data_IF_129286448496
#
_entry.id   IF_129286448496
#
_cell.length_a   1.000
_cell.length_b   1.000
_cell.length_c   1.000
_cell.angle_alpha   90.00
_cell.angle_beta   90.00
_cell.angle_gamma   90.00
#
_symmetry.space_group_name_H-M   'P 1'
#
loop_
_entity.id
_entity.type
_entity.pdbx_description
1 polymer ?
#
# COMPACT_ATOMS: atom_id res chain seq x y z
N UNK A 1 19.01 17.28 4.56
CA UNK A 1 17.24 17.37 4.67
C UNK A 1 17.05 16.49 4.20
N UNK A 2 16.89 15.91 2.61
CA UNK A 2 16.13 14.80 1.27
C UNK A 2 16.74 13.51 2.40
N UNK A 3 17.32 13.19 3.32
CA UNK A 3 17.83 11.79 3.97
C UNK A 3 17.25 11.69 5.23
N UNK A 4 16.16 12.83 6.27
CA UNK A 4 15.69 12.62 7.44
C UNK A 4 14.25 12.14 6.95
N UNK A 5 13.31 12.75 6.13
CA UNK A 5 11.99 12.70 5.57
C UNK A 5 11.28 11.08 5.72
N UNK A 6 12.17 9.63 4.80
CA UNK A 6 11.82 8.88 5.03
C UNK A 6 11.75 8.43 6.65
N UNK A 7 13.22 8.55 7.57
CA UNK A 7 12.76 7.96 8.81
C UNK A 7 11.48 8.42 9.25
N UNK A 8 11.21 9.55 9.19
CA UNK A 8 10.17 10.20 10.33
C UNK A 8 8.72 9.69 9.44
N UNK A 9 8.87 8.62 8.43
CA UNK A 9 7.28 8.23 8.17
C UNK A 9 6.99 6.96 8.94
N UNK A 10 7.79 6.16 9.55
CA UNK A 10 7.83 5.15 10.03
C UNK A 10 7.18 5.69 11.63
N UNK A 11 7.77 6.33 12.26
CA UNK A 11 7.10 6.40 13.43
C UNK A 11 5.86 7.67 13.73
N UNK A 12 5.73 8.12 12.45
CA UNK A 12 4.18 8.75 12.20
C UNK A 12 3.45 8.43 11.63
N UNK A 13 3.32 7.11 11.12
CA UNK A 13 2.31 6.53 10.68
C UNK A 13 1.91 5.39 11.88
N UNK A 14 2.98 4.84 12.73
CA UNK A 14 2.71 4.07 14.22
C UNK A 14 2.14 4.79 14.86
N UNK A 15 2.46 6.55 15.11
CA UNK A 15 1.69 6.88 15.78
C UNK A 15 0.16 7.67 15.22
N UNK A 16 0.19 7.45 14.24
CA UNK A 16 -1.20 7.91 13.33
C UNK A 16 -2.34 6.55 13.26
N UNK A 17 -1.39 5.46 13.85
CA UNK A 17 -2.51 4.03 13.89
C UNK A 17 -2.72 3.38 15.68
N UNK A 18 -1.71 4.05 16.04
CA UNK A 18 -1.84 4.15 17.67
C UNK A 18 -3.10 5.40 17.94
N UNK A 19 -2.77 6.39 17.63
CA UNK A 19 -4.30 7.45 17.54
C UNK A 19 -5.78 7.02 17.09
N UNK A 20 -5.74 6.60 16.12
CA UNK A 20 -6.89 5.94 15.37
C UNK A 20 -7.52 4.60 16.07
N UNK A 21 -6.51 4.08 16.69
CA UNK A 21 -6.88 3.03 17.65
C UNK A 21 -7.45 3.22 19.29
N UNK A 22 -7.14 4.19 19.81
CA UNK A 22 -7.87 5.36 20.90
C UNK A 22 -8.69 6.03 20.53
N UNK A 23 -8.64 6.64 19.42
CA UNK A 23 -10.01 7.97 19.36
C UNK A 23 -10.57 7.41 17.97
N UNK A 24 -10.94 6.33 17.93
CA UNK A 24 -11.69 6.21 16.45
C UNK A 24 -12.80 7.06 16.08
N UNK A 25 -14.04 7.28 17.16
CA UNK A 25 -14.64 8.65 16.55
C UNK A 25 -14.30 9.94 16.25
N UNK A 26 -12.94 10.40 16.64
CA UNK A 26 -12.25 11.51 16.15
C UNK A 26 -11.87 11.04 14.71
N UNK A 27 -11.48 9.91 14.26
CA UNK A 27 -10.64 9.85 12.87
C UNK A 27 -11.88 9.19 11.93
N UNK A 28 -12.95 8.30 12.35
CA UNK A 28 -13.92 8.04 11.61
C UNK A 28 -14.60 8.85 10.55
N UNK A 29 -14.74 10.65 10.34
CA UNK A 29 -15.54 11.18 9.67
C UNK A 29 -14.13 11.33 8.17
N UNK A 30 -12.87 11.10 8.42
CA UNK A 30 -11.80 11.08 7.74
C UNK A 30 -12.23 10.24 6.53
N UNK A 31 -12.76 8.86 6.58
CA UNK A 31 -13.12 8.02 6.09
C UNK A 31 -13.52 8.47 4.52
N UNK A 32 -14.29 9.30 4.56
CA UNK A 32 -14.58 10.31 3.65
C UNK A 32 -13.45 10.41 2.31
N UNK A 33 -12.44 11.13 3.31
CA UNK A 33 -11.45 11.75 2.39
C UNK A 33 -10.34 10.65 1.78
N UNK A 34 -10.21 9.19 2.32
CA UNK A 34 -9.54 8.38 1.96
C UNK A 34 -9.35 8.24 0.23
N UNK A 35 -10.37 8.08 -0.30
CA UNK A 35 -10.42 7.95 -1.83
C UNK A 35 -9.80 9.37 -2.76
N UNK A 36 -10.03 10.41 -2.30
CA UNK A 36 -9.55 11.60 -2.22
C UNK A 36 -7.56 11.91 -1.97
N UNK A 37 -7.12 11.49 -0.81
CA UNK A 37 -5.82 11.93 0.12
C UNK A 37 -5.26 10.64 -1.04
N UNK A 38 -5.72 9.19 -1.29
CA UNK A 38 -5.04 8.25 -2.01
C UNK A 38 -4.94 8.76 -3.69
N UNK A 39 -6.23 9.63 -4.41
CA UNK A 39 -6.34 10.17 -5.57
C UNK A 39 -4.83 11.50 -5.67
N UNK A 40 -5.03 12.15 -4.38
CA UNK A 40 -3.83 12.93 -4.53
C UNK A 40 -2.34 12.13 -4.60
N UNK A 41 -2.14 11.19 -3.67
CA UNK A 41 -0.88 10.36 -3.53
C UNK A 41 -0.76 10.08 -4.97
N UNK A 42 -1.52 9.05 -5.70
CA UNK A 42 -1.49 8.02 -7.26
C UNK A 42 -0.89 9.57 -8.13
N UNK A 43 -1.54 10.89 -8.19
CA UNK A 43 -1.43 11.91 -8.68
C UNK A 43 0.04 12.35 -9.04
N UNK A 44 0.22 12.67 -7.62
CA UNK A 44 1.71 13.54 -7.40
C UNK A 44 2.69 12.44 -8.07
N UNK A 45 2.15 10.89 -7.54
CA UNK A 45 3.34 9.21 -7.95
C UNK A 45 3.70 9.98 -9.62
N UNK A 46 2.28 10.14 -10.19
CA UNK A 46 2.62 10.23 -12.12
C UNK A 46 2.92 11.17 -12.74
N UNK A 47 3.15 12.34 -11.64
CA UNK A 47 3.34 13.64 -11.85
C UNK A 47 5.13 13.58 -12.07
N UNK A 48 5.59 12.76 -11.03
CA UNK A 48 6.81 12.47 -10.54
C UNK A 48 7.24 11.70 -11.38
N UNK A 49 7.04 10.75 -12.82
CA UNK A 49 7.08 9.91 -13.33
C UNK A 49 7.90 10.31 -14.82
N UNK A 50 9.50 9.75 -15.21
CA UNK A 50 10.06 10.64 -16.21
C UNK A 50 9.49 9.88 -17.47
N UNK A 51 9.71 10.59 -19.16
CA UNK A 51 9.72 9.58 -19.63
C UNK A 51 10.54 8.91 -20.13
N UNK A 52 11.86 9.03 -19.71
CA UNK A 52 13.26 7.87 -19.78
C UNK A 52 12.56 6.39 -18.87
N UNK A 53 11.88 6.69 -17.36
CA UNK A 53 11.17 5.70 -16.65
C UNK A 53 10.22 4.79 -17.84
N UNK A 54 9.49 5.20 -18.49
CA UNK A 54 8.48 4.61 -19.33
C UNK A 54 9.18 3.90 -20.45
N UNK A 55 10.54 4.54 -20.72
CA UNK A 55 11.27 3.09 -22.03
C UNK A 55 11.75 2.19 -21.27
N UNK A 56 12.33 2.12 -19.86
CA UNK A 56 12.62 1.50 -19.49
C UNK A 56 12.02 0.17 -19.56
N UNK A 57 10.52 -0.06 -19.67
CA UNK A 57 9.21 -1.06 -19.37
C UNK A 57 9.86 -1.68 -20.23
N UNK A 58 10.85 -2.04 -21.13
CA UNK A 58 11.21 -2.99 -22.39
C UNK A 58 11.77 -3.75 -22.43
N UNK A 59 12.32 -4.50 -20.69
CA UNK A 59 13.06 -5.38 -20.44
C UNK A 59 12.58 -6.96 -20.13
N UNK A 60 12.95 -7.69 -20.44
CA UNK A 60 12.52 -9.34 -20.10
C UNK A 60 12.23 -9.26 -18.25
N UNK A 61 13.26 -8.28 -17.01
CA UNK A 61 13.09 -8.46 -16.25
C UNK A 61 11.96 -7.67 -15.53
N UNK A 62 11.07 -6.58 -16.72
CA UNK A 62 9.68 -5.96 -16.47
C UNK A 62 8.76 -6.96 -16.31
N UNK A 63 8.43 -8.20 -17.32
CA UNK A 63 7.41 -9.30 -17.25
C UNK A 63 8.07 -9.98 -16.09
N UNK A 64 9.26 -10.32 -15.32
CA UNK A 64 9.40 -11.05 -14.48
C UNK A 64 8.60 -10.11 -12.87
N UNK A 65 9.53 -8.79 -12.41
CA UNK A 65 8.63 -8.10 -11.96
C UNK A 65 6.88 -8.34 -12.03
N UNK A 66 6.35 -7.94 -12.96
CA UNK A 66 4.91 -8.54 -12.71
C UNK A 66 4.76 -9.73 -12.24
N UNK A 67 5.47 -10.53 -13.49
CA UNK A 67 4.60 -12.14 -12.46
C UNK A 67 4.64 -12.43 -11.52
N UNK A 68 6.09 -12.10 -10.46
CA UNK A 68 6.55 -11.88 -9.07
C UNK A 68 5.12 -11.15 -8.67
N UNK A 69 5.23 -9.97 -8.65
CA UNK A 69 3.78 -9.12 -8.02
C UNK A 69 2.56 -9.70 -8.05
N UNK A 70 2.17 -10.60 -9.20
CA UNK A 70 0.57 -10.76 -9.24
C UNK A 70 0.49 -12.36 -9.01
N UNK A 71 1.74 -13.07 -8.82
CA UNK A 71 1.96 -14.31 -8.25
C UNK A 71 1.99 -14.58 -6.88
N UNK A 72 2.81 -13.78 -6.69
CA UNK A 72 3.38 -14.12 -4.89
C UNK A 72 2.59 -13.39 -4.21
N UNK A 73 2.33 -12.24 -4.43
CA UNK A 73 1.88 -11.47 -3.47
C UNK A 73 0.51 -11.89 -2.96
N UNK A 74 -0.90 -12.21 -4.02
CA UNK A 74 -1.58 -12.96 -3.71
C UNK A 74 -1.61 -14.37 -3.54
N UNK A 75 -0.93 -15.36 -4.23
CA UNK A 75 -1.07 -16.83 -3.78
C UNK A 75 -0.25 -16.26 -2.05
N UNK A 76 1.01 -15.87 -1.57
CA UNK A 76 0.99 -15.46 -0.56
C UNK A 76 -0.04 -15.04 0.55
N UNK A 77 -0.64 -14.28 0.20
CA UNK A 77 -2.21 -13.68 0.94
C UNK A 77 -2.87 -14.68 1.64
N UNK A 78 -3.30 -15.40 0.37
CA UNK A 78 -4.00 -16.56 0.16
C UNK A 78 -3.44 -17.85 1.15
N UNK A 79 -2.43 -17.72 1.09
CA UNK A 79 -1.91 -19.16 1.89
C UNK A 79 -1.94 -18.79 3.23
N UNK A 80 -1.60 -17.51 3.77
CA UNK A 80 -1.31 -17.18 5.25
C UNK A 80 -2.90 -17.41 5.67
N UNK A 81 -3.71 -16.76 5.01
CA UNK A 81 -5.01 -16.68 5.31
C UNK A 81 -5.87 -18.08 5.17
N UNK A 82 -5.13 -18.91 4.89
CA UNK A 82 -5.32 -20.62 5.17
C UNK A 82 -4.77 -21.16 6.15
N UNK A 83 -3.69 -20.70 6.42
CA UNK A 83 -2.84 -20.87 7.37
C UNK A 83 -3.18 -20.44 8.47
N UNK A 84 -3.50 -19.26 8.99
CA UNK A 84 -3.61 -18.67 9.95
C UNK A 84 -5.52 -18.72 10.18
N UNK A 85 -6.44 -19.70 9.52
CA UNK A 85 -7.39 -20.31 9.64
C UNK A 85 -8.48 -19.00 9.80
N UNK A 86 -8.07 -17.95 9.01
CA UNK A 86 -8.89 -16.23 9.33
C UNK A 86 -10.27 -16.11 8.65
N UNK A 87 -11.55 -16.16 9.47
CA UNK A 87 -12.85 -15.70 9.10
C UNK A 87 -12.97 -15.26 7.92
N UNK A 88 -14.09 -15.41 6.59
CA UNK A 88 -13.79 -14.86 5.42
C UNK A 88 -13.90 -13.27 5.48
N UNK A 89 -14.24 -12.94 5.82
CA UNK A 89 -13.98 -10.96 6.24
C UNK A 89 -13.06 -10.82 6.17
N UNK A 90 -11.74 -11.25 6.96
CA UNK A 90 -10.36 -10.41 7.21
C UNK A 90 -9.57 -11.63 6.23
N UNK A 91 -10.08 -12.83 5.75
CA UNK A 91 -9.09 -13.10 4.86
C UNK A 91 -9.32 -12.26 3.36
N UNK A 92 -10.49 -12.01 3.23
CA UNK A 92 -10.86 -11.01 2.04
C UNK A 92 -9.85 -9.74 2.11
N UNK A 93 -9.83 -9.01 3.53
CA UNK A 93 -8.94 -7.83 3.67
C UNK A 93 -7.55 -8.00 3.67
N UNK A 94 -7.25 -9.34 3.59
CA UNK A 94 -5.67 -10.02 3.32
C UNK A 94 -5.49 -10.10 1.88
N UNK A 95 -6.01 -10.80 1.53
CA UNK A 95 -5.74 -10.80 -0.20
C UNK A 95 -5.96 -9.51 -1.16
N UNK A 96 -6.84 -8.49 -0.54
CA UNK A 96 -6.63 -7.44 -1.50
C UNK A 96 -5.80 -6.51 -1.03
N UNK A 97 -5.00 -6.98 -0.26
CA UNK A 97 -3.29 -6.05 -0.42
C UNK A 97 -2.44 -6.26 -0.89
#
# INVERSE_FOLDING_TARGET
MKRLLPWMFVPLALAGGALGWWAPEAFAPARAWISTALGVVMFTMGLATSWDDVREIRGRWVLVGIALQYLVMPLGAAGIAAMLGLPPALALGVVLV
#
